data_IF_769503756720
#
_entry.id   IF_769503756720
#
_cell.length_a   1.000
_cell.length_b   1.000
_cell.length_c   1.000
_cell.angle_alpha   90.00
_cell.angle_beta   90.00
_cell.angle_gamma   90.00
#
_symmetry.space_group_name_H-M   'P 1'
#
loop_
_entity.id
_entity.type
_entity.pdbx_description
1 polymer ?
#
# COMPACT_ATOMS: atom_id res chain seq x y z
N UNK A 1 39.75 7.37 -23.62
CA UNK A 1 38.75 7.27 -25.04
C UNK A 1 37.52 6.74 -23.98
N UNK A 2 36.67 7.74 -24.42
CA UNK A 2 35.40 6.15 -23.71
C UNK A 2 34.81 5.75 -24.70
N UNK A 3 34.71 4.45 -24.71
CA UNK A 3 33.95 3.47 -25.75
C UNK A 3 32.70 3.97 -25.42
N UNK A 4 31.78 3.88 -26.31
CA UNK A 4 30.36 3.99 -26.48
C UNK A 4 29.92 2.76 -26.30
N UNK A 5 28.82 2.25 -24.91
CA UNK A 5 28.28 1.20 -24.25
C UNK A 5 27.14 1.10 -25.06
N UNK A 6 27.15 0.42 -26.22
CA UNK A 6 25.45 -0.16 -26.92
C UNK A 6 24.95 -1.03 -26.56
N UNK A 7 23.97 -0.97 -26.16
CA UNK A 7 23.14 -1.91 -25.62
C UNK A 7 22.10 -2.21 -26.36
N UNK A 8 22.10 -3.51 -26.53
CA UNK A 8 21.17 -4.33 -27.90
C UNK A 8 20.09 -4.58 -27.19
N UNK A 9 18.80 -4.81 -27.73
CA UNK A 9 18.06 -5.03 -27.88
C UNK A 9 17.02 -6.25 -26.33
N UNK A 10 18.30 -7.33 -26.68
CA UNK A 10 18.17 -8.28 -25.25
C UNK A 10 18.72 -7.87 -24.26
N UNK A 11 20.15 -7.20 -24.56
CA UNK A 11 20.62 -6.81 -23.10
C UNK A 11 19.50 -5.65 -22.00
N UNK A 12 18.79 -4.74 -23.06
CA UNK A 12 17.58 -4.31 -22.20
C UNK A 12 16.93 -4.85 -21.84
N UNK A 13 15.73 -5.46 -22.64
CA UNK A 13 14.78 -6.25 -22.28
C UNK A 13 15.17 -7.23 -20.95
N UNK A 14 16.19 -7.96 -20.67
CA UNK A 14 16.94 -8.49 -19.36
C UNK A 14 17.52 -7.60 -18.08
N UNK A 15 17.51 -6.80 -18.89
CA UNK A 15 17.77 -5.28 -17.51
C UNK A 15 16.18 -4.61 -17.23
N UNK A 16 15.38 -4.82 -17.85
CA UNK A 16 13.91 -4.11 -17.76
C UNK A 16 13.33 -5.46 -16.48
N UNK A 17 13.51 -6.29 -16.99
CA UNK A 17 13.01 -8.10 -16.66
C UNK A 17 13.41 -8.01 -14.94
N UNK A 18 14.77 -7.82 -14.81
CA UNK A 18 15.29 -8.02 -13.60
C UNK A 18 15.03 -6.66 -12.86
N UNK A 19 15.03 -5.24 -13.26
CA UNK A 19 14.55 -4.34 -12.70
C UNK A 19 13.00 -4.62 -12.27
N UNK A 20 12.20 -4.73 -13.51
CA UNK A 20 10.51 -5.27 -12.52
C UNK A 20 10.83 -6.22 -11.94
N UNK A 21 11.57 -7.59 -11.50
CA UNK A 21 11.43 -8.22 -11.09
C UNK A 21 11.97 -8.05 -9.68
N UNK A 22 13.00 -6.90 -9.23
CA UNK A 22 13.55 -6.54 -8.14
C UNK A 22 12.50 -5.64 -7.44
N UNK A 23 11.67 -4.91 -8.22
CA UNK A 23 10.42 -4.42 -7.52
C UNK A 23 9.74 -4.68 -7.48
N UNK A 24 8.74 -5.57 -7.91
CA UNK A 24 7.88 -6.76 -7.90
C UNK A 24 8.02 -7.10 -6.45
N UNK A 25 9.61 -7.68 -6.25
CA UNK A 25 9.95 -8.73 -4.99
C UNK A 25 10.24 -7.34 -3.70
N UNK A 26 10.21 -5.75 -3.36
CA UNK A 26 10.64 -5.38 -2.91
C UNK A 26 8.85 -5.23 -2.58
N UNK A 27 8.26 -5.08 -3.33
CA UNK A 27 6.50 -4.30 -3.46
C UNK A 27 5.98 -5.77 -2.46
N UNK A 28 6.51 -6.75 -2.28
CA UNK A 28 6.27 -8.25 -1.46
C UNK A 28 5.21 -7.59 -0.15
N UNK A 29 6.19 -7.10 1.00
CA UNK A 29 6.07 -6.74 2.28
C UNK A 29 5.03 -5.73 2.15
N UNK A 30 4.28 -4.80 1.04
CA UNK A 30 3.84 -3.74 1.11
C UNK A 30 2.27 -4.25 0.48
N UNK A 31 2.37 -5.33 -0.35
CA UNK A 31 1.08 -5.27 -0.77
C UNK A 31 0.59 -6.77 -1.07
N UNK A 32 1.63 -7.96 -1.35
CA UNK A 32 0.77 -9.41 -1.28
C UNK A 32 0.91 -9.56 0.03
N UNK A 33 1.92 -9.80 0.86
CA UNK A 33 1.86 -10.38 2.62
C UNK A 33 0.71 -9.61 3.28
N UNK A 34 0.16 -8.57 3.25
CA UNK A 34 -1.29 -7.70 3.67
C UNK A 34 -2.30 -8.30 2.99
N UNK A 35 -2.20 -8.44 1.73
CA UNK A 35 -3.47 -9.28 1.06
C UNK A 35 -4.04 -11.09 1.20
N UNK A 36 -2.70 -10.92 2.02
CA UNK A 36 -2.35 -12.46 2.11
C UNK A 36 -3.18 -12.46 3.82
N UNK A 37 -2.99 -11.38 4.61
CA UNK A 37 -2.80 -11.51 6.11
C UNK A 37 -4.16 -10.58 6.33
N UNK A 38 -4.96 -10.35 6.19
CA UNK A 38 -5.99 -9.51 6.00
C UNK A 38 -6.59 -9.62 7.66
N UNK A 39 -6.61 -11.07 8.33
CA UNK A 39 -7.09 -10.61 9.40
C UNK A 39 -6.00 -10.23 10.81
N UNK A 40 -5.12 -10.69 10.49
CA UNK A 40 -3.98 -10.11 11.03
C UNK A 40 -3.66 -8.23 11.73
N UNK A 41 -3.68 -8.22 9.91
CA UNK A 41 -3.38 -6.69 9.92
C UNK A 41 -5.10 -5.75 10.39
N UNK A 42 -5.94 -6.59 10.06
CA UNK A 42 -7.15 -5.87 10.61
C UNK A 42 -7.30 -6.13 12.47
N UNK A 43 -6.98 -6.96 13.05
CA UNK A 43 -6.75 -7.06 14.29
C UNK A 43 -5.46 -5.94 15.17
N UNK A 44 -4.54 -5.92 13.98
CA UNK A 44 -3.68 -4.74 14.51
C UNK A 44 -4.01 -3.50 14.22
N UNK A 45 -4.89 -3.20 13.32
CA UNK A 45 -5.65 -2.06 13.22
C UNK A 45 -6.49 -1.45 13.89
N UNK A 46 -7.26 -2.13 14.21
CA UNK A 46 -8.50 -2.18 15.48
C UNK A 46 -7.52 -1.79 16.99
N UNK A 47 -7.12 -2.67 17.39
CA UNK A 47 -5.53 -2.49 18.42
C UNK A 47 -4.84 -1.12 18.74
N UNK A 48 -4.43 -0.64 17.38
CA UNK A 48 -3.58 0.26 16.99
C UNK A 48 -4.75 1.67 17.01
N UNK A 49 -5.96 1.33 16.73
CA UNK A 49 -7.16 2.19 17.11
C UNK A 49 -7.83 2.26 17.97
N UNK A 50 -7.42 1.51 18.78
CA UNK A 50 -8.05 1.97 20.55
C UNK A 50 -7.90 3.26 20.83
N UNK A 51 -9.25 3.34 21.49
CA UNK A 51 -9.11 4.74 22.34
C UNK A 51 -9.29 6.26 21.42
N UNK A 52 -9.33 6.06 19.69
CA UNK A 52 -9.47 6.80 18.92
C UNK A 52 -10.94 6.76 18.28
N UNK A 53 -11.57 7.68 19.41
CA UNK A 53 -12.98 8.77 19.06
C UNK A 53 -12.94 9.49 18.19
N UNK A 54 -13.29 8.70 16.48
CA UNK A 54 -13.41 9.83 15.51
C UNK A 54 -14.32 11.06 15.95
N UNK A 55 -15.07 11.07 16.13
CA UNK A 55 -16.30 12.07 16.98
C UNK A 55 -15.13 13.55 18.00
N UNK A 56 -14.17 12.93 18.61
CA UNK A 56 -13.26 13.77 19.20
C UNK A 56 -12.33 14.42 18.77
N UNK A 57 -11.82 13.60 18.07
CA UNK A 57 -10.91 14.16 16.54
C UNK A 57 -11.58 15.71 16.26
N UNK A 58 -12.57 15.74 15.44
CA UNK A 58 -12.91 16.45 14.46
C UNK A 58 -13.05 17.93 15.08
N UNK A 59 -12.53 18.90 14.26
CA UNK A 59 -12.54 20.26 15.05
C UNK A 59 -13.76 20.46 15.43
N UNK A 60 -14.57 21.55 16.57
CA UNK A 60 -15.83 21.64 16.99
C UNK A 60 -16.45 22.23 16.23
N UNK A 61 -17.58 21.55 16.05
CA UNK A 61 -19.25 22.35 15.60
C UNK A 61 -19.19 21.69 13.80
N UNK A 62 -18.16 20.94 13.35
CA UNK A 62 -18.75 20.08 12.25
C UNK A 62 -19.85 18.61 12.51
N UNK A 63 -20.63 18.60 11.60
CA UNK A 63 -21.02 17.00 11.76
C UNK A 63 -20.19 15.98 11.51
N UNK A 64 -19.97 15.00 12.14
CA UNK A 64 -19.18 14.00 11.93
C UNK A 64 -19.28 13.62 10.35
N UNK A 65 -18.48 13.75 9.42
CA UNK A 65 -18.14 13.25 8.54
C UNK A 65 -18.60 11.76 8.17
N UNK A 66 -20.28 11.37 7.99
CA UNK A 66 -21.19 10.41 7.67
C UNK A 66 -20.04 9.86 6.45
N UNK A 67 -19.49 8.37 6.77
CA UNK A 67 -19.02 7.87 6.09
C UNK A 67 -20.01 7.11 4.94
N UNK A 68 -19.60 7.92 3.57
CA UNK A 68 -20.31 7.60 2.10
C UNK A 68 -20.54 6.13 1.80
N UNK A 69 -19.64 5.37 2.09
CA UNK A 69 -19.74 3.73 2.24
C UNK A 69 -20.24 2.90 3.45
N UNK A 70 -20.83 3.55 4.59
CA UNK A 70 -21.17 3.10 5.44
C UNK A 70 -22.42 2.05 5.20
N UNK A 71 -22.15 0.94 5.84
CA UNK A 71 -23.24 -0.14 5.61
C UNK A 71 -24.55 0.12 6.38
N UNK A 72 -25.44 0.00 5.74
CA UNK A 72 -26.80 0.17 5.64
C UNK A 72 -26.74 -0.36 7.32
N UNK A 73 -27.09 -0.71 8.66
CA UNK A 73 -27.39 -1.47 9.67
C UNK A 73 -28.89 -1.99 9.57
N UNK A 74 -28.63 -3.19 9.58
CA UNK A 74 -30.20 -4.04 9.52
C UNK A 74 -30.61 -3.55 10.69
#
# INVERSE_FOLDING_TARGET
>A
MAGKIRMTPVRFGLTMAAFIGAVGAAMYSVFVYPVQHVDYYKERQTANRQGIKQEDIQPGGMRVWSDPFDRKKS
#
